data_IF_663295673510
#
_entry.id   IF_663295673510
#
_cell.length_a   1.000
_cell.length_b   1.000
_cell.length_c   1.000
_cell.angle_alpha   90.00
_cell.angle_beta   90.00
_cell.angle_gamma   90.00
#
_symmetry.space_group_name_H-M   'P 1'
#
loop_
_entity.id
_entity.type
_entity.pdbx_description
1 polymer ?
#
# COMPACT_ATOMS: atom_id res chain seq x y z
N UNK A 1 -30.17 -11.62 -59.81
CA UNK A 1 -29.84 -11.97 -58.09
C UNK A 1 -28.57 -11.35 -57.94
N UNK A 2 -28.09 -10.95 -56.37
CA UNK A 2 -27.00 -10.56 -56.13
C UNK A 2 -26.18 -10.97 -55.12
N UNK A 3 -24.99 -11.02 -55.10
CA UNK A 3 -24.18 -12.14 -54.14
C UNK A 3 -23.52 -11.07 -52.71
N UNK A 4 -23.34 -11.01 -51.59
CA UNK A 4 -22.46 -10.52 -51.13
C UNK A 4 -20.91 -10.97 -51.39
N UNK A 5 -20.07 -10.51 -51.28
CA UNK A 5 -18.56 -10.75 -51.60
C UNK A 5 -17.78 -11.32 -50.00
N UNK A 6 -18.41 -11.05 -48.56
CA UNK A 6 -17.96 -11.12 -47.46
C UNK A 6 -18.78 -12.62 -46.78
N UNK A 7 -19.86 -12.51 -47.38
CA UNK A 7 -20.44 -13.94 -46.32
C UNK A 7 -21.10 -14.72 -47.56
N UNK A 8 -20.83 -14.87 -48.78
CA UNK A 8 -21.37 -15.79 -49.78
C UNK A 8 -23.11 -15.35 -50.03
N UNK A 9 -23.89 -14.64 -49.32
CA UNK A 9 -25.47 -14.75 -49.18
C UNK A 9 -26.11 -14.13 -50.52
N UNK A 10 -27.07 -14.83 -51.26
CA UNK A 10 -27.87 -14.08 -52.34
C UNK A 10 -28.95 -13.15 -51.84
N UNK A 11 -28.77 -12.26 -52.45
CA UNK A 11 -30.06 -11.27 -52.43
C UNK A 11 -30.97 -11.06 -53.88
N UNK A 12 -32.25 -10.99 -53.80
CA UNK A 12 -33.05 -10.91 -55.06
C UNK A 12 -32.98 -9.08 -55.48
N UNK A 13 -32.31 -8.28 -54.87
CA UNK A 13 -32.18 -7.31 -55.28
C UNK A 13 -30.63 -6.34 -54.21
N UNK A 14 -30.38 -5.58 -55.43
CA UNK A 14 -28.96 -4.75 -54.77
C UNK A 14 -29.17 -3.82 -53.47
N UNK A 15 -30.45 -3.26 -53.55
CA UNK A 15 -30.94 -2.58 -51.90
C UNK A 15 -30.92 -3.61 -50.96
N UNK A 16 -31.17 -4.84 -50.94
CA UNK A 16 -31.58 -5.77 -50.18
C UNK A 16 -30.39 -6.19 -49.43
N UNK A 17 -29.26 -6.58 -50.66
CA UNK A 17 -27.35 -6.56 -50.15
C UNK A 17 -27.04 -5.42 -49.66
N UNK A 18 -27.37 -4.12 -49.95
CA UNK A 18 -26.33 -2.82 -49.50
C UNK A 18 -27.34 -2.66 -47.81
N UNK A 19 -28.25 -2.68 -47.61
CA UNK A 19 -28.86 -2.99 -46.53
C UNK A 19 -28.29 -4.04 -45.19
N UNK A 20 -27.86 -5.07 -46.30
CA UNK A 20 -27.70 -6.58 -45.47
C UNK A 20 -25.51 -6.24 -45.22
N UNK A 21 -25.28 -5.66 -46.55
CA UNK A 21 -23.55 -5.02 -45.86
C UNK A 21 -23.61 -4.11 -45.13
N UNK A 22 -24.24 -2.72 -44.87
CA UNK A 22 -24.76 -1.98 -43.92
C UNK A 22 -24.86 -2.29 -42.46
N UNK A 23 -25.96 -3.67 -42.00
CA UNK A 23 -25.88 -3.91 -41.05
C UNK A 23 -25.45 -5.20 -40.35
N UNK A 24 -24.87 -6.13 -41.26
CA UNK A 24 -24.36 -7.27 -41.14
C UNK A 24 -22.47 -7.05 -40.85
N UNK A 25 -22.46 -6.52 -42.23
CA UNK A 25 -21.24 -6.09 -42.62
C UNK A 25 -20.33 -5.08 -41.71
N UNK A 26 -21.04 -4.06 -40.95
CA UNK A 26 -20.86 -2.82 -40.21
C UNK A 26 -19.57 -1.45 -40.76
N UNK A 27 -19.15 -2.59 -41.84
CA UNK A 27 -17.91 -1.43 -42.27
C UNK A 27 -18.27 -1.68 -44.29
N UNK A 28 -19.21 -0.71 -44.60
CA UNK A 28 -19.59 0.04 -45.58
C UNK A 28 -18.43 -0.55 -46.61
N UNK A 29 -18.25 -0.96 -47.90
CA UNK A 29 -17.15 -0.92 -48.61
C UNK A 29 -17.16 1.23 -49.21
N UNK A 30 -16.02 1.57 -48.61
CA UNK A 30 -15.16 2.76 -48.34
C UNK A 30 -14.78 2.52 -50.23
N UNK A 31 -15.75 3.23 -51.06
CA UNK A 31 -15.03 3.22 -52.29
C UNK A 31 -13.76 4.40 -51.58
N UNK A 32 -12.30 3.68 -51.66
CA UNK A 32 -11.21 4.52 -52.33
C UNK A 32 -11.47 5.69 -53.09
N UNK A 33 -12.08 6.67 -52.35
CA UNK A 33 -11.15 8.05 -52.97
C UNK A 33 -11.85 9.10 -51.96
N UNK A 34 -10.73 9.71 -51.40
CA UNK A 34 -10.81 10.86 -50.38
C UNK A 34 -9.88 10.74 -48.64
N UNK A 35 -9.00 10.19 -48.56
CA UNK A 35 -7.96 10.31 -47.12
C UNK A 35 -6.87 10.53 -47.37
N UNK A 36 -6.30 11.22 -48.01
CA UNK A 36 -4.96 11.55 -48.06
C UNK A 36 -4.69 13.30 -47.51
N UNK A 37 -5.57 13.42 -46.87
CA UNK A 37 -5.45 15.53 -46.10
C UNK A 37 -5.50 15.27 -44.67
N UNK A 38 -5.99 14.06 -43.49
CA UNK A 38 -6.24 13.80 -42.58
C UNK A 38 -5.58 13.31 -41.89
N UNK A 39 -4.44 13.11 -42.21
CA UNK A 39 -3.13 12.40 -41.47
C UNK A 39 -2.28 13.61 -40.51
N UNK A 40 -2.51 14.58 -41.52
CA UNK A 40 -1.69 15.39 -40.60
C UNK A 40 -2.43 16.32 -39.17
N UNK A 41 -3.74 16.15 -39.03
CA UNK A 41 -4.58 16.53 -38.15
C UNK A 41 -4.41 15.93 -36.78
N UNK A 42 -4.64 14.53 -37.32
CA UNK A 42 -4.61 13.69 -36.20
C UNK A 42 -3.62 13.59 -35.44
N UNK A 43 -2.30 13.90 -35.84
CA UNK A 43 -1.12 13.74 -35.31
C UNK A 43 -0.72 15.25 -34.60
N UNK A 44 -1.39 16.26 -34.89
CA UNK A 44 -1.41 17.76 -34.62
C UNK A 44 -1.87 17.26 -32.91
N UNK A 45 -3.37 16.75 -33.19
CA UNK A 45 -4.28 16.23 -31.87
C UNK A 45 -3.56 15.74 -30.63
N UNK A 46 -2.86 14.37 -31.83
CA UNK A 46 -1.74 13.86 -30.71
C UNK A 46 -0.63 14.92 -29.77
N UNK A 47 0.05 15.51 -30.80
CA UNK A 47 0.73 16.31 -30.04
C UNK A 47 0.25 17.18 -29.26
N UNK A 48 -0.71 18.03 -29.08
CA UNK A 48 -1.56 19.06 -28.16
C UNK A 48 -2.30 18.42 -27.02
N UNK A 49 -2.48 16.90 -27.44
CA UNK A 49 -2.66 16.21 -26.35
C UNK A 49 -1.34 15.73 -25.14
N UNK A 50 -0.59 15.07 -25.81
CA UNK A 50 0.81 15.02 -25.21
C UNK A 50 1.78 16.45 -24.77
N UNK A 51 1.58 17.38 -25.18
CA UNK A 51 1.71 18.79 -24.57
C UNK A 51 1.08 19.34 -23.02
N UNK A 52 0.01 19.40 -23.46
CA UNK A 52 -1.00 19.35 -22.25
C UNK A 52 -0.84 18.23 -20.79
N UNK A 53 -0.67 17.12 -21.29
CA UNK A 53 -0.46 16.01 -20.21
C UNK A 53 0.79 16.42 -19.52
N UNK A 54 1.84 16.63 -20.24
CA UNK A 54 3.68 17.06 -20.26
C UNK A 54 2.80 18.44 -19.21
N UNK A 55 2.27 19.64 -19.55
CA UNK A 55 2.11 20.21 -19.02
C UNK A 55 1.58 19.98 -17.28
N UNK A 56 0.03 19.57 -17.27
CA UNK A 56 -0.53 19.00 -16.24
C UNK A 56 0.66 18.39 -15.08
N UNK A 57 1.28 17.12 -15.94
CA UNK A 57 2.21 16.39 -15.27
C UNK A 57 3.57 17.57 -14.43
N UNK A 58 4.21 18.49 -15.15
CA UNK A 58 5.00 19.37 -14.66
C UNK A 58 4.78 20.14 -13.51
N UNK A 59 3.38 20.37 -13.54
CA UNK A 59 2.11 21.51 -12.49
C UNK A 59 2.17 20.54 -11.41
N UNK A 60 1.77 19.02 -11.36
CA UNK A 60 1.66 18.37 -10.36
C UNK A 60 3.24 17.61 -9.70
N UNK A 61 4.24 17.93 -10.60
CA UNK A 61 5.57 17.42 -10.08
C UNK A 61 5.87 18.79 -9.08
N UNK A 62 5.90 20.48 -9.75
CA UNK A 62 6.25 21.46 -8.86
C UNK A 62 5.13 21.48 -7.75
N UNK A 63 3.81 21.13 -7.72
CA UNK A 63 3.13 21.11 -6.40
C UNK A 63 3.60 20.28 -5.44
N UNK A 64 4.16 18.84 -5.92
CA UNK A 64 4.42 17.75 -4.73
C UNK A 64 6.32 17.87 -4.43
N UNK A 65 6.84 18.61 -4.92
CA UNK A 65 8.42 19.23 -4.67
C UNK A 65 8.34 20.24 -3.60
N UNK A 66 6.49 20.68 -3.22
CA UNK A 66 6.47 21.67 -2.36
C UNK A 66 6.47 20.77 -0.67
N UNK A 67 6.94 19.94 -0.10
CA UNK A 67 8.41 19.71 0.81
C UNK A 67 7.26 19.03 1.47
N UNK A 68 5.72 18.82 1.42
CA UNK A 68 4.61 18.18 2.17
C UNK A 68 5.39 16.44 2.31
N UNK A 69 5.43 16.00 1.79
CA UNK A 69 6.01 14.69 1.71
C UNK A 69 7.08 14.57 2.38
N UNK A 70 8.34 15.55 2.41
CA UNK A 70 9.27 15.52 3.21
C UNK A 70 9.59 15.76 4.18
N UNK A 71 8.45 16.49 4.67
CA UNK A 71 8.28 16.85 6.16
C UNK A 71 7.56 15.80 6.99
N UNK A 72 6.62 14.68 6.57
CA UNK A 72 6.13 13.51 6.42
C UNK A 72 7.21 12.73 6.79
N UNK A 73 8.29 12.65 6.03
CA UNK A 73 9.40 11.87 6.37
C UNK A 73 10.18 11.99 7.57
N UNK A 74 10.59 13.64 7.45
CA UNK A 74 11.05 13.47 8.97
C UNK A 74 10.47 13.44 10.12
N UNK A 75 9.35 13.34 9.91
CA UNK A 75 8.49 13.34 10.93
C UNK A 75 8.69 11.62 11.38
N UNK A 76 7.98 10.79 10.15
CA UNK A 76 8.17 9.18 10.53
C UNK A 76 9.68 8.74 10.92
N UNK A 77 10.73 9.50 10.76
CA UNK A 77 12.39 9.16 11.43
C UNK A 77 12.35 9.58 12.64
N UNK A 78 12.09 10.55 13.11
CA UNK A 78 11.77 10.77 14.69
C UNK A 78 10.84 10.11 15.56
N UNK A 79 8.96 9.94 14.94
CA UNK A 79 8.98 8.55 15.67
C UNK A 79 9.24 7.48 15.90
N UNK A 80 10.07 6.92 14.48
CA UNK A 80 10.67 5.68 14.49
C UNK A 80 12.09 5.47 15.51
N UNK A 81 12.52 7.07 16.33
CA UNK A 81 13.80 6.85 17.00
C UNK A 81 12.41 6.50 18.30
N UNK A 82 11.77 7.56 18.40
CA UNK A 82 10.80 7.47 19.70
C UNK A 82 10.04 6.32 20.05
N UNK A 83 10.07 5.06 19.09
CA UNK A 83 9.83 4.19 19.18
C UNK A 83 10.42 3.10 19.63
N UNK A 84 11.98 3.10 19.19
CA UNK A 84 13.19 2.47 19.83
C UNK A 84 13.95 3.06 20.83
N UNK A 85 13.79 4.46 21.05
CA UNK A 85 13.63 4.35 22.52
C UNK A 85 12.73 4.14 23.71
N UNK A 86 11.44 3.86 23.74
CA UNK A 86 10.48 3.48 24.52
C UNK A 86 10.71 2.14 24.77
N UNK A 87 11.42 1.37 23.64
CA UNK A 87 10.99 0.13 23.27
C UNK A 87 12.43 -0.83 24.15
N UNK A 88 13.39 0.55 24.18
CA UNK A 88 14.83 0.21 24.98
C UNK A 88 13.87 0.39 26.63
N UNK A 89 13.69 1.29 26.96
CA UNK A 89 12.96 1.60 28.70
C UNK A 89 12.31 0.67 28.55
N UNK A 90 11.51 0.25 27.98
CA UNK A 90 10.31 -0.75 28.37
C UNK A 90 11.24 -2.32 28.56
N UNK A 91 12.24 -2.45 27.99
CA UNK A 91 13.30 -3.81 28.22
C UNK A 91 14.13 -3.77 29.48
N UNK A 92 14.54 -2.63 30.09
CA UNK A 92 14.59 -2.41 31.06
C UNK A 92 14.47 -2.71 32.29
N UNK A 93 12.51 -1.84 31.57
CA UNK A 93 11.64 -1.59 33.53
C UNK A 93 11.11 -3.52 33.07
N UNK A 94 10.87 -4.24 32.10
CA UNK A 94 10.70 -5.72 32.18
C UNK A 94 11.83 -6.62 33.02
N UNK A 95 13.09 -5.87 32.26
CA UNK A 95 14.53 -6.84 33.12
C UNK A 95 14.55 -6.59 34.94
N UNK A 96 14.25 -5.05 34.95
CA UNK A 96 13.79 -4.70 36.69
C UNK A 96 12.90 -5.76 36.94
N UNK A 97 12.01 -5.60 36.47
CA UNK A 97 11.01 -6.90 37.16
C UNK A 97 10.71 -8.12 36.89
N UNK A 98 11.56 -8.56 36.40
CA UNK A 98 12.04 -10.24 36.09
C UNK A 98 13.05 -10.21 37.39
N UNK A 99 14.00 -9.16 37.85
CA UNK A 99 14.88 -9.17 39.21
C UNK A 99 14.13 -9.11 40.30
N UNK A 100 13.27 -9.23 40.21
CA UNK A 100 12.20 -8.88 41.80
C UNK A 100 12.66 -9.92 42.57
N UNK A 101 13.66 -9.91 43.48
CA UNK A 101 13.81 -10.84 44.34
C UNK A 101 12.85 -11.88 44.73
N UNK A 102 12.98 -13.10 44.83
CA UNK A 102 11.91 -13.84 45.13
C UNK A 102 11.54 -13.60 47.05
N UNK A 103 10.26 -13.61 47.65
CA UNK A 103 9.95 -12.99 49.18
C UNK A 103 11.06 -13.59 50.12
N UNK A 104 11.79 -12.67 50.96
CA UNK A 104 11.92 -13.25 52.22
C UNK A 104 12.00 -14.64 52.65
N UNK A 105 12.59 -15.69 52.59
CA UNK A 105 12.77 -16.70 53.30
C UNK A 105 13.31 -16.28 54.88
N UNK A 106 12.08 -16.39 55.79
CA UNK A 106 12.52 -16.01 57.07
C UNK A 106 13.23 -17.32 57.43
N UNK A 107 14.48 -17.17 57.85
CA UNK A 107 15.42 -18.42 58.53
C UNK A 107 14.89 -18.91 59.62
N UNK A 108 14.17 -19.57 60.26
CA UNK A 108 14.60 -20.13 61.29
C UNK A 108 15.71 -20.23 62.11
N UNK A 109 16.01 -19.26 62.76
CA UNK A 109 16.84 -19.53 63.44
C UNK A 109 16.53 -20.62 64.84
N UNK A 110 17.31 -21.47 64.76
CA UNK A 110 16.62 -22.98 65.53
C UNK A 110 17.29 -22.95 66.76
N UNK A 111 16.15 -22.92 67.49
CA UNK A 111 16.11 -22.63 69.22
C UNK A 111 17.45 -23.01 70.02
N UNK A 112 18.53 -22.64 70.71
CA UNK A 112 19.65 -23.20 71.65
C UNK A 112 18.55 -23.92 72.23
N UNK A 113 18.26 -24.95 73.06
CA UNK A 113 18.29 -25.19 74.51
C UNK A 113 18.93 -24.65 75.20
N UNK A 114 19.27 -23.51 76.33
CA UNK A 114 19.84 -23.29 77.47
C UNK A 114 19.61 -24.58 78.49
N UNK A 115 20.59 -25.71 79.10
CA UNK A 115 20.53 -26.43 79.81
C UNK A 115 20.26 -25.76 81.46
N UNK A 116 19.18 -25.84 81.96
CA UNK A 116 19.18 -25.55 83.36
C UNK A 116 20.37 -26.39 84.29
N UNK A 117 20.74 -26.18 84.99
CA UNK A 117 21.43 -26.15 86.10
C UNK A 117 20.72 -25.77 87.19
N UNK A 118 20.08 -26.60 87.71
CA UNK A 118 19.45 -26.48 89.17
C UNK A 118 20.79 -27.16 90.22
N UNK A 119 21.10 -26.38 90.68
CA UNK A 119 21.90 -26.49 92.10
C UNK A 119 21.49 -25.44 93.30
N UNK A 120 20.18 -26.08 93.83
CA UNK A 120 19.83 -25.62 95.15
C UNK A 120 20.82 -25.52 95.98
N UNK A 121 21.51 -25.13 97.33
CA UNK A 121 21.79 -24.91 98.17
C UNK A 121 21.22 -23.54 99.26
N UNK A 122 21.00 -23.74 100.03
CA UNK A 122 20.30 -23.31 101.41
C UNK A 122 21.04 -22.82 102.02
N UNK A 123 21.03 -21.41 102.82
CA UNK A 123 21.35 -21.19 104.45
C UNK A 123 22.85 -21.18 104.52
N UNK A 124 23.39 -20.66 105.72
CA UNK A 124 22.43 -19.84 106.82
C UNK A 124 22.52 -18.68 106.31
#
# INVERSE_FOLDING_TARGET
MVKCKDCGQTFGSTQALSSHVRNVHAVGPKTEDQVESDSGILDLKKEVRRAELSSRLERLKASMAGGKTDLLFLELDRLGKEVADLKKSNGELLARKKGGKPWIAIRATAFIPVPTTDCGSACP
#
